data_IF_010543787880
#
_entry.id   IF_010543787880
#
_cell.length_a   1.000
_cell.length_b   1.000
_cell.length_c   1.000
_cell.angle_alpha   90.00
_cell.angle_beta   90.00
_cell.angle_gamma   90.00
#
_symmetry.space_group_name_H-M   'P 1'
#
loop_
_entity.id
_entity.type
_entity.pdbx_description
1 polymer ?
#
# COMPACT_ATOMS: atom_id res chain seq x y z
N UNK A 1 0.57 -39.71 -17.25
CA UNK A 1 -0.15 -38.85 -17.33
C UNK A 1 0.56 -37.41 -17.20
N UNK A 2 0.21 -36.34 -18.25
CA UNK A 2 1.44 -35.08 -18.17
C UNK A 2 1.76 -34.55 -17.03
N UNK A 3 3.39 -34.57 -16.48
CA UNK A 3 3.24 -34.19 -15.38
C UNK A 3 2.56 -32.43 -14.58
N UNK A 4 2.69 -31.91 -16.18
CA UNK A 4 2.20 -30.23 -15.72
C UNK A 4 0.80 -30.23 -16.05
N UNK A 5 -0.15 -30.91 -16.65
CA UNK A 5 -1.39 -30.97 -16.32
C UNK A 5 -1.53 -31.67 -14.84
N UNK A 6 -1.45 -32.50 -14.59
CA UNK A 6 -1.21 -33.05 -12.92
C UNK A 6 -1.18 -31.84 -11.81
N UNK A 7 -0.36 -30.96 -12.25
CA UNK A 7 0.03 -30.12 -10.98
C UNK A 7 -1.46 -28.65 -11.24
N UNK A 8 -1.91 -28.44 -12.53
CA UNK A 8 -2.47 -27.56 -12.84
C UNK A 8 -3.74 -28.08 -11.85
N UNK A 9 -4.44 -29.33 -12.57
CA UNK A 9 -5.89 -30.32 -12.25
C UNK A 9 -5.54 -30.19 -10.36
N UNK A 10 -4.88 -30.54 -9.89
CA UNK A 10 -4.46 -30.20 -8.39
C UNK A 10 -4.50 -29.48 -7.66
N UNK A 11 -4.22 -28.36 -8.46
CA UNK A 11 -4.49 -26.64 -7.86
C UNK A 11 -5.37 -26.39 -8.20
N UNK A 12 -6.45 -26.64 -9.73
CA UNK A 12 -7.20 -26.24 -9.61
C UNK A 12 -8.58 -27.16 -8.33
N UNK A 13 -8.25 -27.94 -8.07
CA UNK A 13 -9.06 -28.95 -7.20
C UNK A 13 -9.13 -28.15 -5.68
N UNK A 14 -7.37 -27.94 -5.37
CA UNK A 14 -7.17 -27.04 -4.11
C UNK A 14 -7.87 -25.76 -4.20
N UNK A 15 -8.35 -24.76 -5.07
CA UNK A 15 -8.63 -23.57 -5.36
C UNK A 15 -10.25 -23.75 -5.11
N UNK A 16 -10.62 -24.65 -5.66
CA UNK A 16 -12.32 -24.89 -5.62
C UNK A 16 -12.72 -25.52 -4.65
N UNK A 17 -11.78 -26.20 -3.53
CA UNK A 17 -12.14 -26.41 -2.16
C UNK A 17 -12.46 -27.89 -1.96
N UNK A 18 -12.27 -28.61 -3.55
CA UNK A 18 -12.69 -29.73 -3.54
C UNK A 18 -11.56 -30.77 -2.85
N UNK A 19 -10.18 -30.29 -2.09
CA UNK A 19 -9.55 -31.25 -1.49
C UNK A 19 -9.89 -31.31 0.10
N UNK A 20 -10.70 -30.45 0.22
CA UNK A 20 -11.15 -30.45 1.60
C UNK A 20 -12.42 -31.31 2.54
N UNK A 21 -12.84 -31.69 1.61
CA UNK A 21 -13.89 -33.20 1.46
C UNK A 21 -13.57 -34.46 2.26
N UNK A 22 -11.94 -34.58 2.00
CA UNK A 22 -11.32 -36.00 1.77
C UNK A 22 -10.61 -35.68 3.06
N UNK A 23 -10.37 -34.37 3.74
CA UNK A 23 -9.92 -34.55 4.99
C UNK A 23 -10.30 -35.02 6.22
N UNK A 24 -9.24 -35.77 7.13
CA UNK A 24 -9.87 -36.37 8.35
C UNK A 24 -9.84 -35.13 9.55
N UNK A 25 -10.72 -35.22 10.67
CA UNK A 25 -10.35 -34.36 11.78
C UNK A 25 -10.62 -32.86 11.43
N UNK A 26 -10.58 -32.51 12.82
CA UNK A 26 -10.71 -30.86 13.04
C UNK A 26 -9.79 -30.02 12.02
N UNK A 27 -8.30 -30.44 11.98
CA UNK A 27 -7.83 -29.93 11.18
C UNK A 27 -7.52 -29.86 9.44
N UNK A 28 -8.50 -31.24 8.98
CA UNK A 28 -9.02 -31.45 7.84
C UNK A 28 -7.09 -31.91 7.04
N UNK A 29 -7.09 -32.89 7.81
CA UNK A 29 -5.56 -33.10 6.87
C UNK A 29 -5.73 -33.81 6.10
N UNK A 30 -5.16 -34.19 4.77
CA UNK A 30 -5.29 -35.00 4.31
C UNK A 30 -4.01 -36.34 3.76
N UNK A 31 -4.50 -37.73 4.43
CA UNK A 31 -3.27 -38.41 4.10
C UNK A 31 -3.01 -39.05 2.61
N UNK A 32 -2.29 -40.05 2.92
CA UNK A 32 -2.00 -40.58 1.18
C UNK A 32 -2.91 -41.61 1.02
N UNK A 33 -3.68 -41.69 1.62
CA UNK A 33 -5.05 -42.98 1.63
C UNK A 33 -5.82 -42.45 1.43
N UNK A 34 -6.48 -40.95 1.70
CA UNK A 34 -7.48 -40.53 1.08
C UNK A 34 -7.14 -39.55 -0.33
N UNK A 35 -5.88 -39.14 -0.60
CA UNK A 35 -5.20 -38.43 -2.05
C UNK A 35 -5.63 -39.62 -2.98
N UNK A 36 -4.92 -41.14 -2.82
CA UNK A 36 -5.01 -41.86 -3.74
C UNK A 36 -6.54 -42.54 -4.45
N UNK A 37 -7.48 -42.14 -3.50
CA UNK A 37 -8.68 -42.18 -3.66
C UNK A 37 -9.53 -41.48 -4.65
N UNK A 38 -9.08 -40.32 -4.60
CA UNK A 38 -8.99 -39.14 -4.90
C UNK A 38 -9.74 -39.24 -6.87
N UNK A 39 -10.78 -38.86 -6.98
CA UNK A 39 -11.07 -39.03 -8.67
C UNK A 39 -10.56 -37.95 -9.53
N UNK A 40 -9.96 -38.47 -10.65
CA UNK A 40 -9.07 -37.72 -11.18
C UNK A 40 -9.96 -37.86 -12.92
N UNK A 41 -9.92 -36.59 -13.45
CA UNK A 41 -10.24 -36.19 -14.85
C UNK A 41 -9.01 -36.78 -15.55
N UNK A 42 -8.90 -37.82 -16.54
CA UNK A 42 -7.76 -37.61 -17.02
C UNK A 42 -8.01 -37.79 -18.71
N UNK A 43 -7.82 -36.79 -19.32
CA UNK A 43 -8.76 -36.92 -20.81
C UNK A 43 -7.16 -37.17 -21.49
N UNK A 44 -7.20 -37.51 -22.69
CA UNK A 44 -6.55 -38.42 -23.54
C UNK A 44 -5.05 -36.99 -23.70
N UNK A 45 -3.95 -38.00 -24.18
CA UNK A 45 -2.38 -36.88 -23.79
C UNK A 45 -2.31 -35.53 -24.95
N UNK A 46 -2.92 -35.85 -25.46
CA UNK A 46 -3.14 -34.34 -26.27
C UNK A 46 -4.28 -33.52 -26.24
N UNK A 47 -4.98 -33.62 -25.33
CA UNK A 47 -5.56 -32.86 -24.74
C UNK A 47 -5.08 -32.37 -23.36
N UNK A 48 -4.33 -33.14 -22.96
CA UNK A 48 -3.85 -32.81 -21.82
C UNK A 48 -2.18 -31.62 -21.86
N UNK A 49 -2.16 -31.97 -22.99
CA UNK A 49 -0.64 -30.88 -24.01
C UNK A 49 -1.40 -29.28 -24.04
N UNK A 50 -2.79 -29.39 -25.11
CA UNK A 50 -3.11 -28.26 -25.36
C UNK A 50 -3.88 -27.45 -24.13
N UNK A 51 -4.37 -28.20 -23.20
CA UNK A 51 -5.09 -27.38 -21.47
C UNK A 51 -3.40 -26.88 -21.18
N UNK A 52 -2.60 -27.56 -20.89
CA UNK A 52 -1.26 -26.75 -20.29
C UNK A 52 -0.50 -25.89 -20.98
N UNK A 53 -1.05 -26.07 -22.61
CA UNK A 53 -0.16 -24.99 -23.00
C UNK A 53 -1.17 -23.31 -23.04
N UNK A 54 -2.05 -23.79 -22.68
CA UNK A 54 -3.18 -22.58 -22.76
C UNK A 54 -3.17 -21.76 -21.41
N UNK A 55 -3.09 -22.69 -20.43
CA UNK A 55 -3.07 -22.18 -19.45
C UNK A 55 -1.43 -21.48 -18.87
N UNK A 56 -0.26 -21.93 -19.45
CA UNK A 56 0.79 -21.66 -19.71
C UNK A 56 1.10 -19.66 -20.27
N UNK A 57 -0.29 -19.73 -21.41
CA UNK A 57 0.14 -18.68 -22.49
C UNK A 57 -0.40 -17.92 -21.29
N UNK A 58 -1.81 -17.99 -21.05
CA UNK A 58 -2.42 -16.88 -19.53
C UNK A 58 -1.81 -16.64 -18.70
N UNK A 59 -0.59 -16.92 -18.08
CA UNK A 59 0.01 -17.16 -16.99
C UNK A 59 1.25 -16.53 -17.59
N UNK A 60 1.96 -16.46 -18.86
CA UNK A 60 2.93 -15.69 -19.33
C UNK A 60 2.56 -14.18 -19.61
N UNK A 61 0.75 -14.28 -20.01
CA UNK A 61 0.27 -12.85 -20.05
C UNK A 61 -0.15 -11.81 -18.91
N UNK A 62 -0.46 -12.82 -18.15
CA UNK A 62 -1.04 -12.37 -16.65
C UNK A 62 0.49 -12.19 -16.31
N UNK A 63 1.77 -12.51 -16.06
CA UNK A 63 3.02 -12.33 -15.42
C UNK A 63 3.64 -11.03 -16.31
N UNK A 64 3.41 -11.03 -17.12
CA UNK A 64 3.72 -9.81 -18.48
C UNK A 64 3.07 -8.60 -18.11
N UNK A 65 1.67 -8.62 -17.80
CA UNK A 65 0.51 -7.25 -17.39
C UNK A 65 0.76 -7.18 -15.69
N UNK A 66 1.61 -8.23 -14.94
CA UNK A 66 1.54 -7.64 -13.54
C UNK A 66 3.23 -6.76 -13.19
N UNK A 67 4.25 -7.27 -13.92
CA UNK A 67 5.29 -6.91 -14.43
C UNK A 67 5.35 -5.25 -14.94
N UNK A 68 4.77 -4.87 -15.99
CA UNK A 68 4.48 -3.72 -16.55
C UNK A 68 4.21 -3.11 -16.02
N UNK A 69 2.49 -3.18 -14.77
CA UNK A 69 2.09 -2.05 -13.96
C UNK A 69 3.18 -1.91 -12.57
N UNK A 70 3.83 -2.77 -11.96
CA UNK A 70 4.88 -2.55 -11.35
C UNK A 70 5.59 -1.70 -12.08
N UNK A 71 6.50 -1.94 -12.95
CA UNK A 71 7.47 -0.87 -13.62
C UNK A 71 7.08 0.66 -13.59
N UNK A 72 5.12 0.62 -14.05
CA UNK A 72 4.83 1.74 -14.11
C UNK A 72 4.52 2.54 -12.83
N UNK A 73 4.13 1.64 -11.59
CA UNK A 73 4.02 2.19 -9.81
C UNK A 73 5.35 3.04 -9.40
N UNK A 74 6.49 2.23 -9.65
CA UNK A 74 8.03 2.88 -9.54
C UNK A 74 8.40 3.76 -10.19
N UNK A 75 8.26 4.10 -11.79
CA UNK A 75 8.50 4.91 -12.20
C UNK A 75 7.56 6.51 -11.81
N UNK A 76 6.20 6.20 -11.30
CA UNK A 76 5.70 7.21 -11.02
C UNK A 76 5.68 7.85 -9.55
N UNK A 77 6.50 6.78 -9.03
CA UNK A 77 6.83 6.85 -7.49
C UNK A 77 8.38 7.84 -7.63
N UNK A 78 9.19 7.56 -8.55
CA UNK A 78 10.51 8.08 -9.04
C UNK A 78 9.91 9.62 -9.61
N UNK A 79 8.91 9.99 -10.32
CA UNK A 79 8.54 10.91 -10.96
C UNK A 79 8.24 12.06 -9.85
N UNK A 80 6.89 11.31 -9.03
CA UNK A 80 6.49 12.24 -7.75
C UNK A 80 7.93 12.65 -6.91
N UNK A 81 8.80 11.55 -6.14
CA UNK A 81 9.85 12.14 -5.62
C UNK A 81 10.36 13.48 -6.47
N UNK A 82 10.51 13.20 -7.72
CA UNK A 82 11.85 14.09 -8.48
C UNK A 82 10.44 15.53 -8.75
N UNK A 83 9.37 15.49 -8.39
CA UNK A 83 8.35 16.92 -8.75
C UNK A 83 8.97 17.45 -7.50
N UNK A 84 8.78 16.88 -5.91
CA UNK A 84 8.79 17.12 -4.57
C UNK A 84 10.01 17.69 -4.49
N UNK A 85 11.05 17.29 -5.29
CA UNK A 85 12.38 17.52 -4.68
C UNK A 85 12.86 18.71 -5.29
N UNK A 86 12.28 18.99 -6.87
CA UNK A 86 12.58 20.18 -8.00
C UNK A 86 11.80 21.42 -6.86
N UNK A 87 10.49 21.07 -6.40
CA UNK A 87 9.17 22.07 -6.08
C UNK A 87 9.94 22.92 -4.88
N UNK A 88 10.23 22.26 -3.57
CA UNK A 88 10.82 22.29 -2.51
C UNK A 88 12.59 22.96 -2.28
N UNK A 89 12.84 22.57 -3.58
CA UNK A 89 14.69 23.25 -3.60
C UNK A 89 14.38 24.51 -4.72
N UNK A 90 13.37 24.57 -5.54
CA UNK A 90 13.41 25.31 -7.02
C UNK A 90 12.67 25.82 -7.04
N UNK A 91 11.01 25.64 -6.27
CA UNK A 91 9.69 26.68 -6.42
C UNK A 91 8.76 25.88 -7.79
N UNK A 92 8.27 26.53 -7.95
CA UNK A 92 6.94 26.00 -8.99
C UNK A 92 7.22 26.18 -10.34
N UNK A 93 7.81 27.54 -10.81
CA UNK A 93 8.25 28.64 -11.89
C UNK A 93 9.91 27.85 -12.03
N UNK A 94 9.57 27.81 -13.39
CA UNK A 94 11.15 27.19 -13.68
C UNK A 94 11.91 28.11 -14.64
N UNK A 95 11.62 29.56 -14.62
CA UNK A 95 12.29 30.51 -14.83
C UNK A 95 12.70 31.28 -14.08
N UNK A 96 12.62 31.10 -12.40
CA UNK A 96 13.28 31.53 -11.89
C UNK A 96 14.62 32.02 -11.16
N UNK A 97 15.37 32.72 -10.94
CA UNK A 97 16.66 33.02 -10.70
C UNK A 97 16.96 32.02 -9.66
N UNK A 98 18.44 31.82 -9.94
CA UNK A 98 19.41 30.44 -8.55
C UNK A 98 19.99 30.94 -8.03
N UNK A 99 20.03 31.30 -6.37
CA UNK A 99 21.18 31.30 -5.98
C UNK A 99 21.83 30.02 -4.98
N UNK A 100 22.98 30.19 -4.84
CA UNK A 100 23.47 29.08 -3.78
C UNK A 100 22.80 29.43 -3.03
N UNK A 101 22.07 28.22 -1.87
CA UNK A 101 21.10 28.81 -0.43
C UNK A 101 22.53 28.30 0.69
N UNK A 102 23.66 27.93 0.64
CA UNK A 102 24.84 28.20 1.61
C UNK A 102 24.86 27.10 2.44
N UNK A 103 24.28 26.04 2.19
CA UNK A 103 23.69 24.66 3.11
C UNK A 103 24.52 23.56 1.50
N UNK A 104 25.44 22.49 2.57
CA UNK A 104 26.68 21.48 1.61
C UNK A 104 25.33 20.41 0.62
N UNK A 105 24.26 20.05 1.28
CA UNK A 105 23.29 19.00 0.51
C UNK A 105 21.77 19.73 -0.21
N UNK A 106 21.80 21.01 -0.19
CA UNK A 106 20.71 21.53 -0.54
C UNK A 106 21.20 21.90 -1.76
N UNK A 107 22.09 22.64 -1.83
CA UNK A 107 22.50 23.24 -3.45
C UNK A 107 22.01 24.42 -3.55
N UNK A 108 20.99 24.55 -5.15
CA UNK A 108 20.87 26.04 -5.61
C UNK A 108 19.51 26.86 -4.79
N UNK A 109 18.76 27.62 -4.91
CA UNK A 109 17.48 27.64 -4.30
C UNK A 109 17.15 29.27 -4.98
N UNK A 110 15.52 29.49 -5.19
CA UNK A 110 15.29 30.66 -5.74
C UNK A 110 15.82 31.85 -4.99
N UNK A 111 16.24 32.92 -6.04
CA UNK A 111 16.66 34.23 -5.38
C UNK A 111 15.72 34.83 -4.43
N UNK A 112 14.70 34.84 -4.51
CA UNK A 112 13.62 35.58 -3.85
C UNK A 112 13.42 34.69 -2.47
N UNK A 113 14.00 34.00 -2.21
CA UNK A 113 13.69 32.96 -0.93
C UNK A 113 14.36 33.63 -0.08
N UNK A 114 14.06 34.01 1.45
CA UNK A 114 14.37 34.45 2.37
C UNK A 114 14.65 33.19 3.26
N UNK A 115 16.08 33.32 4.46
CA UNK A 115 16.00 32.16 5.10
C UNK A 115 15.04 32.84 6.80
N UNK A 116 13.69 32.25 6.93
CA UNK A 116 12.86 32.55 8.07
C UNK A 116 13.17 31.31 9.09
N UNK A 117 13.21 32.27 10.56
CA UNK A 117 13.03 31.20 11.51
C UNK A 117 11.81 30.50 11.96
N UNK A 118 11.73 29.17 12.01
CA UNK A 118 10.00 28.58 12.10
C UNK A 118 9.18 29.13 12.58
N UNK A 119 10.04 29.30 14.11
CA UNK A 119 8.61 30.20 15.15
C UNK A 119 7.95 31.63 14.40
N UNK A 120 8.57 32.09 13.37
CA UNK A 120 7.78 33.08 12.77
C UNK A 120 6.75 32.71 11.70
N UNK A 121 6.92 32.01 10.96
CA UNK A 121 6.10 31.57 10.27
C UNK A 121 4.36 30.41 10.73
N UNK A 122 4.54 30.10 12.12
CA UNK A 122 4.03 29.03 12.80
C UNK A 122 3.67 29.52 14.39
N UNK A 123 2.26 29.09 14.99
CA UNK A 123 2.32 29.24 16.26
C UNK A 123 1.29 27.83 16.84
N UNK A 124 2.16 27.17 17.49
CA UNK A 124 1.23 26.18 18.39
C UNK A 124 -0.22 26.23 19.11
N UNK A 125 -1.32 25.64 17.95
CA UNK A 125 -2.46 25.48 19.06
C UNK A 125 -2.12 24.05 19.78
N UNK A 126 -2.58 24.92 21.19
CA UNK A 126 -2.56 23.81 22.12
C UNK A 126 -4.12 24.52 22.78
N UNK A 127 -4.94 23.98 22.82
CA UNK A 127 -6.65 24.50 22.24
C UNK A 127 -7.10 22.62 22.58
N UNK A 128 -8.24 22.77 23.68
CA UNK A 128 -8.49 20.83 23.73
C UNK A 128 -9.82 20.95 22.77
N UNK A 129 -9.79 19.66 22.22
CA UNK A 129 -10.99 19.11 21.32
C UNK A 129 -11.85 19.27 22.84
N UNK A 130 -13.21 19.55 21.78
CA UNK A 130 -14.79 19.62 22.56
C UNK A 130 -14.83 18.58 22.30
N UNK A 131 -15.87 17.73 23.57
CA UNK A 131 -16.08 16.23 23.38
C UNK A 131 -17.34 16.43 22.05
N UNK A 132 -17.98 16.62 21.64
CA UNK A 132 -18.60 16.84 20.49
C UNK A 132 -17.89 16.69 19.00
N UNK A 133 -16.62 17.28 19.16
CA UNK A 133 -16.13 17.41 17.95
C UNK A 133 -15.65 15.73 17.07
N UNK A 134 -15.68 15.95 16.04
CA UNK A 134 -15.47 14.78 15.21
C UNK A 134 -13.97 14.25 15.15
N UNK A 135 -13.39 13.06 15.64
CA UNK A 135 -12.21 12.47 15.42
C UNK A 135 -11.57 12.23 14.30
N UNK A 136 -10.23 12.88 14.47
CA UNK A 136 -9.42 12.78 13.25
C UNK A 136 -8.20 11.89 13.49
N UNK A 137 -7.79 11.12 12.87
CA UNK A 137 -6.58 10.10 12.42
C UNK A 137 -5.60 10.86 11.58
N UNK A 138 -3.87 10.84 12.34
CA UNK A 138 -2.97 11.12 11.61
C UNK A 138 -2.08 10.12 10.18
N UNK A 139 -2.17 10.05 9.03
CA UNK A 139 -1.77 8.89 8.80
C UNK A 139 -0.41 9.38 7.65
N UNK A 140 0.60 8.59 7.98
CA UNK A 140 1.71 8.69 6.73
C UNK A 140 1.70 8.86 5.03
N UNK A 141 0.50 8.43 4.86
CA UNK A 141 0.31 7.98 3.33
C UNK A 141 -1.08 8.76 2.78
N UNK A 142 -1.91 9.24 4.11
CA UNK A 142 -3.00 9.52 3.37
C UNK A 142 -3.73 11.20 3.96
N UNK A 143 -2.47 11.48 4.74
CA UNK A 143 -2.19 13.08 5.49
C UNK A 143 -3.92 12.81 6.61
N UNK A 144 -4.12 13.33 7.20
CA UNK A 144 -5.36 13.74 8.19
C UNK A 144 -6.94 13.05 7.33
N UNK A 145 -7.22 12.27 8.28
CA UNK A 145 -8.69 11.36 7.79
C UNK A 145 -9.76 11.79 8.90
N UNK A 146 -10.82 11.24 8.84
CA UNK A 146 -11.85 11.24 9.72
C UNK A 146 -11.74 9.76 10.34
N UNK A 147 -11.38 9.50 11.69
CA UNK A 147 -10.71 8.46 12.27
C UNK A 147 -12.33 7.05 12.10
N UNK A 148 -13.20 7.73 11.60
CA UNK A 148 -14.63 6.33 10.95
C UNK A 148 -13.87 6.35 9.83
N UNK A 149 -13.53 6.77 8.77
CA UNK A 149 -12.95 6.40 7.39
C UNK A 149 -12.11 5.99 7.07
N UNK A 150 -11.02 5.89 8.38
CA UNK A 150 -9.93 4.91 8.54
C UNK A 150 -10.12 4.23 8.98
N UNK A 151 -11.23 3.79 9.78
CA UNK A 151 -11.59 2.35 10.35
C UNK A 151 -12.21 1.57 9.46
N UNK A 152 -13.12 1.79 8.30
CA UNK A 152 -14.18 1.11 7.65
C UNK A 152 -12.66 0.19 6.71
N UNK A 153 -11.84 1.33 6.43
CA UNK A 153 -10.33 0.33 5.65
C UNK A 153 -9.58 -0.29 6.37
N UNK A 154 -9.76 -0.31 7.73
CA UNK A 154 -8.28 -1.48 8.06
C UNK A 154 -8.59 -2.79 9.16
N UNK A 155 -8.00 -3.40 9.15
CA UNK A 155 -8.21 -4.36 10.69
C UNK A 155 -8.25 -4.15 12.26
N UNK A 156 -7.80 -2.41 12.04
CA UNK A 156 -7.36 -2.63 13.23
C UNK A 156 -9.03 -2.23 13.75
N UNK A 157 -8.86 -2.52 15.19
CA UNK A 157 -9.96 -1.86 16.40
C UNK A 157 -9.39 -0.39 16.59
N UNK A 158 -10.34 0.09 17.12
CA UNK A 158 -10.32 1.56 17.48
C UNK A 158 -9.63 1.53 18.99
N UNK A 159 -8.54 2.02 19.08
CA UNK A 159 -7.61 2.59 20.44
C UNK A 159 -7.73 3.30 21.16
N UNK A 160 -9.06 4.31 20.49
CA UNK A 160 -8.77 5.78 21.03
C UNK A 160 -9.25 5.55 21.92
N UNK A 161 -8.58 6.49 22.90
CA UNK A 161 -8.97 7.29 24.54
C UNK A 161 -10.96 7.38 24.60
N UNK A 162 -11.46 6.97 25.45
CA UNK A 162 -12.81 7.48 25.87
C UNK A 162 -12.47 8.82 26.48
N UNK A 163 -11.50 8.63 26.45
CA UNK A 163 -10.87 10.62 27.58
C UNK A 163 -10.56 11.31 26.43
N UNK A 164 -11.32 12.10 26.26
CA UNK A 164 -10.89 13.26 24.50
C UNK A 164 -10.14 14.21 25.30
N UNK A 165 -9.93 14.50 26.94
CA UNK A 165 -9.42 15.48 27.07
C UNK A 165 -8.12 16.01 26.36
N UNK A 166 -7.23 14.65 26.42
CA UNK A 166 -5.93 14.64 25.47
C UNK A 166 -5.94 15.14 24.10
N UNK A 167 -6.76 15.39 23.36
CA UNK A 167 -7.15 15.68 22.17
C UNK A 167 -7.06 16.99 21.44
N UNK A 168 -6.14 17.29 20.69
CA UNK A 168 -6.10 19.38 20.07
C UNK A 168 -7.19 18.82 19.46
N UNK A 169 -7.85 20.32 19.65
CA UNK A 169 -8.49 20.49 17.91
C UNK A 169 -7.78 20.74 16.97
N UNK A 170 -7.93 20.65 15.67
CA UNK A 170 -7.51 21.01 14.64
C UNK A 170 -8.50 21.84 13.77
N UNK A 171 -7.71 22.38 13.28
CA UNK A 171 -8.45 23.43 11.84
C UNK A 171 -8.09 23.45 10.22
N UNK A 172 -8.41 24.07 9.76
CA UNK A 172 -8.09 23.98 8.08
C UNK A 172 -7.26 24.89 8.04
N UNK A 173 -5.92 24.43 7.28
CA UNK A 173 -4.45 24.93 7.64
C UNK A 173 -3.69 25.21 8.49
N UNK A 174 -4.16 24.58 9.99
CA UNK A 174 -2.83 23.61 10.35
C UNK A 174 -1.77 22.39 10.23
N UNK A 175 -0.74 22.17 10.26
CA UNK A 175 -0.02 21.44 10.38
C UNK A 175 -0.01 20.38 11.36
N UNK A 176 -0.56 19.33 10.69
CA UNK A 176 -0.57 18.38 11.76
C UNK A 176 0.52 17.26 11.39
N UNK A 177 1.05 16.84 12.59
CA UNK A 177 2.30 15.73 12.54
C UNK A 177 1.94 14.75 14.10
N UNK A 178 2.43 13.42 13.68
CA UNK A 178 2.50 12.88 15.01
C UNK A 178 3.88 12.76 15.60
N UNK A 179 4.33 13.31 16.98
CA UNK A 179 5.79 13.77 17.32
C UNK A 179 6.68 12.69 17.36
N UNK A 180 5.64 10.98 17.98
CA UNK A 180 6.45 9.88 18.06
C UNK A 180 7.02 9.48 16.76
N UNK A 181 6.60 10.01 15.36
CA UNK A 181 6.51 8.97 14.16
C UNK A 181 7.07 10.26 13.20
N UNK A 182 7.69 12.03 13.48
CA UNK A 182 7.61 12.88 12.40
C UNK A 182 8.98 12.46 11.41
N UNK A 183 9.98 11.29 12.47
CA UNK A 183 10.89 10.98 11.62
C UNK A 183 10.70 10.21 10.14
N UNK A 184 9.70 8.77 10.19
CA UNK A 184 9.40 8.33 9.45
C UNK A 184 8.12 9.05 7.90
#
# INVERSE_FOLDING_TARGET
>A
MVPAYAYYLIHAYDLMKWLYGYGSGLRQNLDWDDFKRMPLVVPPPAEQHLIVRYLRHLEAKVKRYIGAKRKLIAALQEQKQAIIQQAVTRGLDPNVKLKPSGVEWLGEVPEHWEVVPFRALFTERDTPGGQDMEMLSVTIGRGVLRQEDYLQGSIKRDISRQDRSSYKQVRVSDLVYNKMRAWQ
#
